data_IF_582093857720
#
_entry.id   IF_582093857720
#
_cell.length_a   1.000
_cell.length_b   1.000
_cell.length_c   1.000
_cell.angle_alpha   90.00
_cell.angle_beta   90.00
_cell.angle_gamma   90.00
#
_symmetry.space_group_name_H-M   'P 1'
#
loop_
_entity.id
_entity.type
_entity.pdbx_description
1 polymer ?
#
# COMPACT_ATOMS: atom_id res chain seq x y z
N UNK A 1 -19.46 40.36 24.79
CA UNK A 1 -19.01 39.95 22.80
C UNK A 1 -18.07 38.65 23.24
N UNK A 2 -19.12 37.47 22.55
CA UNK A 2 -18.00 36.63 22.73
C UNK A 2 -17.30 36.31 21.76
N UNK A 3 -15.87 36.06 22.32
CA UNK A 3 -15.08 35.38 21.27
C UNK A 3 -14.72 34.44 19.91
N UNK A 4 -15.55 34.32 18.97
CA UNK A 4 -15.45 33.01 17.87
C UNK A 4 -13.52 33.16 18.22
N UNK A 5 -13.62 32.36 18.77
CA UNK A 5 -12.60 31.16 18.54
C UNK A 5 -12.35 30.28 17.37
N UNK A 6 -11.89 30.83 16.26
CA UNK A 6 -11.85 30.44 14.94
C UNK A 6 -10.46 29.10 14.86
N UNK A 7 -11.49 28.14 15.32
CA UNK A 7 -10.42 26.93 15.43
C UNK A 7 -10.10 26.49 14.37
N UNK A 8 -9.15 27.28 13.28
CA UNK A 8 -8.74 26.82 12.24
C UNK A 8 -8.30 25.08 11.87
N UNK A 9 -8.84 24.87 12.00
CA UNK A 9 -9.22 23.11 11.86
C UNK A 9 -7.75 22.60 10.76
N UNK A 10 -6.74 22.78 10.94
CA UNK A 10 -5.05 22.59 10.85
C UNK A 10 -5.51 21.07 10.69
N UNK A 11 -5.57 20.49 9.11
CA UNK A 11 -5.34 19.12 8.76
C UNK A 11 -3.84 18.83 8.77
N UNK A 12 -4.07 17.60 9.74
CA UNK A 12 -2.64 17.45 10.39
C UNK A 12 -2.14 17.11 9.31
N UNK A 13 -0.27 17.91 9.08
CA UNK A 13 0.89 17.14 7.95
C UNK A 13 0.88 16.13 8.32
N UNK A 14 1.00 15.05 8.49
CA UNK A 14 0.85 13.44 9.18
C UNK A 14 -0.56 13.11 8.21
N UNK A 15 -0.97 13.08 8.36
CA UNK A 15 -2.61 12.82 7.44
C UNK A 15 -2.16 13.04 5.75
N UNK A 16 -1.83 14.15 5.83
CA UNK A 16 -1.39 14.34 4.39
C UNK A 16 -0.19 13.58 3.77
N UNK A 17 0.76 13.85 4.67
CA UNK A 17 1.53 12.82 4.04
C UNK A 17 1.59 11.29 3.90
N UNK A 18 0.38 11.00 5.08
CA UNK A 18 0.32 9.46 4.81
C UNK A 18 -0.65 9.18 3.85
N UNK A 19 -1.62 10.31 3.32
CA UNK A 19 -2.29 9.80 1.77
C UNK A 19 -1.78 10.41 0.82
N UNK A 20 -0.46 11.33 1.02
CA UNK A 20 0.21 11.33 -0.50
C UNK A 20 1.32 10.08 -0.51
N UNK A 21 1.68 9.52 0.34
CA UNK A 21 2.37 8.13 0.14
C UNK A 21 1.66 7.27 -0.47
N UNK A 22 0.12 6.99 0.13
CA UNK A 22 -0.55 6.08 -0.65
C UNK A 22 -0.83 6.31 -1.65
N UNK A 23 -0.82 7.85 -2.40
CA UNK A 23 -0.98 7.71 -3.97
C UNK A 23 0.34 7.17 -4.44
N UNK A 24 1.26 7.97 -4.57
CA UNK A 24 2.66 7.83 -4.59
C UNK A 24 2.84 6.42 -4.62
N UNK A 25 2.79 6.06 -3.55
CA UNK A 25 3.05 4.37 -3.65
C UNK A 25 2.55 3.48 -4.91
N UNK A 26 0.69 3.49 -4.29
CA UNK A 26 0.43 3.00 -5.65
C UNK A 26 0.43 3.10 -6.80
N UNK A 27 0.68 4.66 -7.16
CA UNK A 27 0.64 4.95 -8.85
C UNK A 27 2.04 4.62 -8.95
N UNK A 28 3.39 4.81 -8.05
CA UNK A 28 4.33 4.17 -8.76
C UNK A 28 4.30 2.33 -8.94
N UNK A 29 3.74 1.38 -8.06
CA UNK A 29 3.87 0.27 -8.05
C UNK A 29 2.53 -0.04 -9.73
N UNK A 30 1.72 1.08 -9.60
CA UNK A 30 0.70 0.76 -11.30
C UNK A 30 1.92 1.00 -12.21
N UNK A 31 2.73 1.88 -12.05
CA UNK A 31 3.59 2.20 -13.38
C UNK A 31 4.35 0.70 -13.41
N UNK A 32 5.05 0.41 -12.67
CA UNK A 32 6.05 -0.78 -12.44
C UNK A 32 4.74 -2.33 -12.77
N UNK A 33 3.98 -2.19 -12.70
CA UNK A 33 2.82 -3.56 -12.56
C UNK A 33 2.15 -3.51 -13.75
N UNK A 34 1.93 -2.02 -14.49
CA UNK A 34 1.88 -2.00 -16.10
C UNK A 34 2.81 -1.88 -16.95
N UNK A 35 4.16 -1.51 -17.08
CA UNK A 35 5.28 -2.07 -17.41
C UNK A 35 5.40 -3.78 -17.24
N UNK A 36 5.23 -3.94 -16.74
CA UNK A 36 5.66 -5.57 -16.52
C UNK A 36 4.51 -6.71 -16.74
N UNK A 37 2.94 -5.88 -17.50
CA UNK A 37 1.85 -6.72 -18.00
C UNK A 37 1.99 -6.54 -19.44
N UNK A 38 2.68 -4.98 -19.52
CA UNK A 38 2.63 -5.06 -21.28
C UNK A 38 4.35 -5.91 -21.50
N UNK A 39 4.86 -6.20 -21.19
CA UNK A 39 6.33 -6.87 -20.57
C UNK A 39 5.53 -8.29 -21.34
N UNK A 40 4.99 -9.01 -20.20
CA UNK A 40 4.21 -10.50 -20.20
C UNK A 40 3.05 -9.86 -21.87
N UNK A 41 2.45 -9.15 -22.09
CA UNK A 41 1.49 -9.78 -23.04
C UNK A 41 2.26 -9.60 -24.41
N UNK A 42 3.36 -8.72 -24.31
CA UNK A 42 4.29 -8.34 -26.07
C UNK A 42 5.45 -9.19 -26.16
N UNK A 43 5.61 -10.41 -24.97
CA UNK A 43 6.45 -11.35 -24.94
C UNK A 43 6.29 -12.23 -26.17
N UNK A 44 7.29 -12.70 -27.07
CA UNK A 44 7.09 -13.96 -28.07
C UNK A 44 6.67 -15.32 -27.66
N UNK A 45 6.11 -15.90 -28.31
CA UNK A 45 5.52 -16.87 -27.94
C UNK A 45 6.57 -17.83 -27.63
N UNK A 46 6.05 -18.70 -26.82
CA UNK A 46 6.87 -19.93 -26.23
C UNK A 46 7.43 -21.04 -27.40
N UNK A 47 8.23 -21.99 -27.59
CA UNK A 47 8.85 -23.25 -27.65
C UNK A 47 7.48 -23.70 -29.10
N UNK A 48 6.30 -23.90 -28.37
CA UNK A 48 5.14 -24.16 -28.86
C UNK A 48 4.30 -23.20 -29.95
N UNK A 49 4.82 -21.90 -29.96
CA UNK A 49 3.87 -21.05 -30.97
C UNK A 49 3.48 -20.38 -29.99
N UNK A 50 2.38 -21.00 -28.72
CA UNK A 50 1.41 -20.02 -28.17
C UNK A 50 1.97 -19.23 -27.02
N UNK A 51 0.99 -18.11 -26.45
CA UNK A 51 1.59 -17.32 -25.61
C UNK A 51 1.50 -17.85 -24.27
N UNK A 52 1.65 -17.32 -22.87
CA UNK A 52 1.85 -17.83 -22.14
C UNK A 52 0.34 -17.54 -21.27
N UNK A 53 -0.80 -16.79 -21.83
CA UNK A 53 -1.94 -16.31 -21.63
C UNK A 53 -3.15 -17.33 -22.11
N UNK A 54 -2.71 -18.29 -23.34
CA UNK A 54 -3.13 -19.30 -24.17
C UNK A 54 -3.48 -20.58 -22.93
N UNK A 55 -1.72 -20.84 -22.21
CA UNK A 55 -1.49 -21.75 -21.89
C UNK A 55 -1.90 -21.69 -20.41
N UNK A 56 -2.26 -20.85 -19.62
CA UNK A 56 -2.55 -20.62 -18.20
C UNK A 56 -3.71 -19.36 -17.91
N UNK A 57 -4.75 -19.21 -18.74
CA UNK A 57 -5.86 -18.28 -18.74
C UNK A 57 -5.82 -17.35 -17.24
N UNK A 58 -6.45 -18.61 -16.54
CA UNK A 58 -7.10 -18.42 -15.20
C UNK A 58 -5.97 -17.78 -14.29
N UNK A 59 -4.85 -18.59 -14.01
CA UNK A 59 -3.57 -17.79 -13.02
C UNK A 59 -2.90 -16.46 -13.70
N UNK A 60 -2.87 -16.36 -15.08
CA UNK A 60 -2.59 -15.01 -15.58
C UNK A 60 -3.51 -14.09 -15.52
N UNK A 61 -5.13 -14.20 -15.38
CA UNK A 61 -6.25 -13.46 -14.99
C UNK A 61 -6.15 -12.89 -13.68
N UNK A 62 -5.63 -14.03 -12.38
CA UNK A 62 -5.76 -13.56 -10.99
C UNK A 62 -4.39 -13.05 -10.95
N UNK A 63 -3.03 -13.46 -11.64
CA UNK A 63 -1.91 -12.25 -11.47
C UNK A 63 -2.17 -11.11 -11.93
N UNK A 64 -3.27 -11.47 -12.51
CA UNK A 64 -3.20 -9.71 -13.40
C UNK A 64 -4.52 -9.16 -12.49
N UNK A 65 -5.72 -9.54 -11.90
CA UNK A 65 -6.33 -8.51 -11.54
C UNK A 65 -6.05 -8.29 -9.96
N UNK A 66 -5.28 -9.29 -9.30
CA UNK A 66 -5.15 -9.14 -7.78
C UNK A 66 -4.45 -7.74 -7.66
N UNK A 67 -3.21 -7.70 -7.97
CA UNK A 67 -2.36 -6.31 -7.83
C UNK A 67 -3.10 -5.09 -7.90
N UNK A 68 -3.83 -5.49 -9.34
CA UNK A 68 -4.73 -3.98 -9.75
C UNK A 68 -5.68 -3.95 -8.86
N UNK A 69 -6.46 -4.65 -8.18
CA UNK A 69 -7.58 -4.51 -7.04
C UNK A 69 -6.21 -3.90 -5.86
N UNK A 70 -5.51 -4.57 -5.66
CA UNK A 70 -4.56 -4.28 -4.06
C UNK A 70 -4.21 -2.73 -4.25
N UNK A 71 -3.68 -2.45 -5.62
CA UNK A 71 -3.01 -0.80 -6.07
C UNK A 71 -4.39 0.25 -6.12
N UNK A 72 -5.66 -0.34 -6.80
CA UNK A 72 -6.85 0.64 -6.50
C UNK A 72 -7.36 0.86 -5.17
N UNK A 73 -7.43 0.01 -4.35
CA UNK A 73 -7.75 -0.15 -2.51
C UNK A 73 -6.88 1.01 -2.20
N UNK A 74 -5.54 1.07 -2.56
CA UNK A 74 -4.32 1.60 -2.13
C UNK A 74 -4.86 3.18 -2.39
N UNK A 75 -4.74 3.97 -3.42
CA UNK A 75 -5.54 4.83 -4.33
C UNK A 75 -6.74 5.20 -3.35
N UNK A 76 -8.11 4.83 -3.31
CA UNK A 76 -8.62 4.69 -2.88
C UNK A 76 -8.29 5.05 -1.01
N UNK A 77 -7.81 4.78 -0.55
CA UNK A 77 -7.69 4.86 0.70
C UNK A 77 -6.87 5.97 0.68
N UNK A 78 -5.83 6.36 0.11
CA UNK A 78 -4.56 8.14 -0.10
C UNK A 78 -6.47 9.00 -0.18
N UNK A 79 -7.22 8.69 -1.26
CA UNK A 79 -8.51 9.72 -0.94
C UNK A 79 -8.76 9.77 -0.20
N UNK A 80 -9.29 8.62 0.42
CA UNK A 80 -10.20 8.76 1.42
C UNK A 80 -9.79 9.38 2.85
N UNK A 81 -8.36 9.03 3.03
CA UNK A 81 -7.65 9.69 4.06
C UNK A 81 -7.32 11.15 3.74
N UNK A 82 -7.15 11.82 2.39
CA UNK A 82 -7.83 13.05 1.98
C UNK A 82 -9.17 13.69 2.18
N UNK A 83 -9.71 13.24 2.08
CA UNK A 83 -11.39 13.27 2.75
C UNK A 83 -11.44 13.25 3.93
N UNK A 84 -10.76 13.03 5.08
CA UNK A 84 -11.02 12.34 6.49
C UNK A 84 -11.78 11.50 7.15
N UNK A 85 -12.17 10.37 5.79
CA UNK A 85 -13.39 9.70 6.15
C UNK A 85 -12.51 8.67 7.04
N UNK A 86 -13.81 7.96 8.00
CA UNK A 86 -13.29 7.37 8.99
C UNK A 86 -13.28 5.81 8.71
N UNK A 87 -14.02 5.41 7.19
CA UNK A 87 -13.18 4.64 6.65
C UNK A 87 -11.28 3.93 6.29
N UNK A 88 -11.67 5.18 6.17
CA UNK A 88 -10.32 5.59 5.26
C UNK A 88 -8.82 5.22 6.25
N UNK A 89 -9.43 5.58 7.29
CA UNK A 89 -8.42 5.22 8.58
C UNK A 89 -8.40 4.24 9.17
N UNK A 90 -9.88 3.41 8.97
CA UNK A 90 -9.87 1.64 9.45
C UNK A 90 -8.67 0.71 8.23
N UNK A 91 -9.04 1.28 6.79
CA UNK A 91 -8.55 0.56 5.87
C UNK A 91 -6.76 0.84 5.63
N UNK A 92 -6.35 1.92 6.59
CA UNK A 92 -5.05 2.20 6.20
C UNK A 92 -4.46 1.68 7.54
N UNK A 93 -5.15 1.43 8.79
CA UNK A 93 -4.73 0.45 9.95
C UNK A 93 -4.14 -0.67 9.33
N UNK A 94 -5.79 -1.40 8.83
CA UNK A 94 -5.64 -2.88 8.10
C UNK A 94 -4.30 -3.17 7.41
N UNK A 95 -4.13 -1.93 6.44
CA UNK A 95 -2.76 -2.35 5.34
C UNK A 95 -1.72 -2.50 5.92
N UNK A 96 -1.54 -1.24 6.81
CA UNK A 96 0.07 -1.28 7.89
C UNK A 96 0.15 -2.90 8.65
N UNK A 97 -1.56 -3.31 9.34
CA UNK A 97 -0.88 -4.48 9.68
C UNK A 97 -0.60 -6.14 8.94
N UNK A 98 -1.48 -5.68 7.20
CA UNK A 98 -1.00 -6.77 6.53
C UNK A 98 0.44 -6.57 6.29
N UNK A 99 0.80 -5.40 6.28
CA UNK A 99 2.04 -4.66 5.97
C UNK A 99 3.06 -5.16 6.95
N UNK A 100 2.50 -5.12 8.07
CA UNK A 100 3.95 -5.65 9.33
C UNK A 100 3.93 -7.14 9.59
N UNK A 101 2.52 -7.80 9.31
CA UNK A 101 2.30 -9.28 9.49
C UNK A 101 3.29 -9.56 7.98
N UNK A 102 3.06 -9.05 6.86
CA UNK A 102 4.08 -9.91 5.93
C UNK A 102 5.31 -9.59 6.00
N UNK A 103 6.08 -8.53 6.40
CA UNK A 103 7.17 -8.22 6.99
C UNK A 103 7.83 -9.43 7.94
N UNK A 104 6.88 -9.22 9.08
CA UNK A 104 7.22 -10.09 10.10
C UNK A 104 7.50 -11.79 9.85
N UNK A 105 6.36 -11.84 8.97
CA UNK A 105 6.67 -13.59 8.38
C UNK A 105 8.02 -13.87 7.47
N UNK A 106 7.87 -12.65 7.00
CA UNK A 106 9.61 -12.71 5.61
C UNK A 106 10.89 -12.99 6.53
N UNK A 107 10.92 -12.21 7.63
CA UNK A 107 11.90 -12.26 8.86
C UNK A 107 12.14 -13.38 9.72
N UNK A 108 10.82 -14.08 10.14
CA UNK A 108 10.64 -15.38 10.60
C UNK A 108 10.73 -16.85 9.80
N UNK A 109 10.26 -16.80 8.59
CA UNK A 109 10.46 -17.67 7.98
C UNK A 109 11.34 -17.86 6.54
N UNK A 110 12.19 -16.77 5.95
CA UNK A 110 13.05 -16.49 5.10
C UNK A 110 14.01 -15.74 5.99
N UNK A 111 14.81 -15.89 6.76
CA UNK A 111 16.26 -15.08 7.47
C UNK A 111 17.39 -15.53 6.47
N UNK A 112 16.99 -16.61 5.72
CA UNK A 112 18.46 -16.98 5.06
C UNK A 112 18.79 -15.87 3.65
N UNK A 113 17.27 -15.59 3.18
CA UNK A 113 17.28 -14.64 1.98
C UNK A 113 17.77 -13.77 2.48
N UNK A 114 17.01 -13.03 3.99
CA UNK A 114 17.05 -11.52 4.50
C UNK A 114 18.66 -11.29 5.10
N UNK A 115 19.01 -12.54 5.64
CA UNK A 115 20.88 -12.12 6.09
C UNK A 115 21.71 -12.86 5.61
N UNK A 116 21.84 -13.79 5.03
CA UNK A 116 23.24 -14.50 4.92
C UNK A 116 22.98 -14.97 3.48
N UNK A 117 24.31 -14.72 2.74
CA UNK A 117 24.50 -14.79 1.15
C UNK A 117 25.74 -15.54 0.87
N UNK A 118 25.72 -16.22 0.60
CA UNK A 118 26.80 -17.74 -0.37
C UNK A 118 26.53 -17.20 -1.43
N UNK A 119 27.90 -16.56 -1.64
CA UNK A 119 27.88 -15.97 -2.84
C UNK A 119 28.10 -16.71 -4.37
N UNK A 120 28.25 -18.05 -3.82
CA UNK A 120 28.82 -18.94 -4.82
C UNK A 120 27.34 -19.19 -5.84
N UNK A 121 26.31 -19.63 -5.84
CA UNK A 121 25.01 -20.43 -6.61
C UNK A 121 23.81 -19.36 -7.23
N UNK A 122 24.29 -18.01 -6.72
CA UNK A 122 23.07 -17.13 -6.85
C UNK A 122 22.79 -16.63 -8.46
N UNK A 123 22.09 -17.02 -9.16
CA UNK A 123 21.47 -16.08 -10.12
C UNK A 123 21.53 -14.36 -10.24
N UNK A 124 21.85 -13.87 -11.44
CA UNK A 124 21.54 -12.37 -11.58
C UNK A 124 20.12 -12.60 -11.25
N UNK A 125 18.96 -13.14 -11.77
CA UNK A 125 17.65 -12.62 -10.94
C UNK A 125 17.48 -12.80 -9.79
N UNK A 126 17.87 -14.07 -9.26
CA UNK A 126 17.66 -14.00 -7.33
C UNK A 126 18.55 -13.21 -6.66
N UNK A 127 19.53 -12.50 -7.38
CA UNK A 127 19.86 -11.52 -6.80
C UNK A 127 19.54 -10.26 -6.63
N UNK A 128 18.81 -10.18 -8.21
CA UNK A 128 18.05 -8.99 -7.80
C UNK A 128 16.40 -8.92 -7.25
N UNK A 129 15.75 -9.91 -6.87
CA UNK A 129 14.78 -10.10 -6.64
C UNK A 129 15.08 -9.85 -5.16
N UNK A 130 16.38 -10.78 -4.28
CA UNK A 130 16.54 -10.29 -3.25
C UNK A 130 16.99 -9.03 -2.38
N UNK A 131 17.52 -8.17 -3.75
CA UNK A 131 17.80 -6.93 -3.51
C UNK A 131 16.13 -6.29 -3.22
N UNK A 132 15.13 -6.37 -4.61
CA UNK A 132 13.93 -5.71 -4.35
C UNK A 132 13.42 -6.33 -2.83
N UNK A 133 13.03 -7.77 -2.44
CA UNK A 133 12.64 -7.93 -1.19
C UNK A 133 13.13 -6.95 0.00
N UNK A 134 14.80 -7.15 0.05
CA UNK A 134 15.29 -6.16 1.34
C UNK A 134 14.89 -5.05 1.16
N UNK A 135 15.10 -4.43 -0.03
CA UNK A 135 14.58 -2.88 -0.15
C UNK A 135 13.14 -2.22 0.45
N UNK A 136 12.16 -3.75 -0.09
CA UNK A 136 10.61 -3.35 0.04
C UNK A 136 10.53 -3.68 1.75
N UNK A 137 11.35 -4.51 2.29
CA UNK A 137 11.07 -4.59 3.97
C UNK A 137 11.80 -3.78 4.56
N UNK A 138 12.64 -3.14 4.14
CA UNK A 138 13.56 -1.79 4.64
C UNK A 138 12.13 -0.33 4.77
N UNK A 139 11.57 -0.51 3.88
CA UNK A 139 10.84 1.05 3.59
C UNK A 139 9.13 0.26 3.79
N UNK A 140 8.28 -0.73 4.08
CA UNK A 140 7.58 -1.23 4.45
C UNK A 140 7.47 -1.50 5.77
N UNK A 141 8.82 -1.99 6.61
CA UNK A 141 8.40 -2.30 8.20
C UNK A 141 8.51 -0.82 8.69
N UNK A 142 9.44 0.35 8.49
CA UNK A 142 8.61 1.44 9.50
C UNK A 142 7.81 1.99 9.24
N UNK A 143 7.43 1.76 7.83
CA UNK A 143 6.21 2.95 7.25
C UNK A 143 4.77 1.86 7.70
N UNK A 144 4.82 0.95 7.90
CA UNK A 144 3.62 0.23 9.02
C UNK A 144 3.53 0.36 10.14
N UNK A 145 4.87 0.27 11.10
CA UNK A 145 5.08 0.80 12.18
C UNK A 145 4.48 2.10 12.55
N UNK A 146 4.93 3.26 11.64
CA UNK A 146 4.57 4.56 11.62
C UNK A 146 3.13 4.79 11.61
N UNK A 147 2.25 4.13 10.45
CA UNK A 147 0.87 4.19 10.36
C UNK A 147 0.18 3.83 11.04
N UNK A 148 0.68 2.53 11.97
CA UNK A 148 -0.74 1.70 13.27
C UNK A 148 0.22 2.64 14.67
N UNK A 149 1.08 3.48 14.43
CA UNK A 149 0.91 4.06 15.85
C UNK A 149 0.51 5.99 15.96
N UNK A 150 0.71 5.90 14.80
CA UNK A 150 0.48 7.51 14.06
C UNK A 150 -1.33 7.65 14.07
N UNK A 151 -2.36 6.49 13.20
CA UNK A 151 -3.60 6.60 13.25
C UNK A 151 -4.27 5.85 14.89
N UNK A 152 -3.83 5.74 15.74
CA UNK A 152 -4.33 5.45 17.06
C UNK A 152 -3.89 6.58 18.25
N UNK A 153 -3.24 7.77 17.39
CA UNK A 153 -3.18 8.79 18.25
C UNK A 153 -4.81 9.29 18.82
N UNK A 154 -4.99 10.13 19.14
CA UNK A 154 -6.58 10.34 19.89
C UNK A 154 -6.17 12.05 19.18
N UNK A 155 -5.70 12.67 19.16
CA UNK A 155 -5.15 13.52 18.14
C UNK A 155 -5.82 13.81 16.84
N UNK A 156 -5.04 12.74 16.33
CA UNK A 156 -5.47 11.82 14.50
C UNK A 156 -7.14 11.28 14.56
N UNK A 157 -7.00 10.68 15.71
CA UNK A 157 -8.59 10.19 15.53
C UNK A 157 -9.67 11.13 15.47
N UNK A 158 -9.50 12.41 16.44
CA UNK A 158 -10.79 13.34 16.50
C UNK A 158 -10.76 14.16 15.00
N UNK A 159 -9.60 14.05 14.27
CA UNK A 159 -9.92 14.63 12.55
C UNK A 159 -10.21 13.37 11.98
N UNK A 160 -10.92 12.29 11.96
CA UNK A 160 -11.55 11.54 11.76
C UNK A 160 -12.93 11.36 12.24
N UNK A 161 -13.68 12.42 13.14
CA UNK A 161 -14.96 12.01 14.12
C UNK A 161 -15.56 13.02 13.49
N UNK A 162 -16.57 12.42 12.22
CA UNK A 162 -17.65 13.81 11.82
C UNK A 162 -18.45 14.96 12.56
N UNK A 163 -18.05 16.24 12.43
CA UNK A 163 -18.65 17.12 13.52
C UNK A 163 -20.29 16.91 13.48
N UNK A 164 -20.24 16.94 15.07
CA UNK A 164 -22.02 16.79 15.03
C UNK A 164 -22.81 17.79 14.22
N UNK A 165 -23.86 16.90 13.07
CA UNK A 165 -24.79 17.60 12.08
C UNK A 165 -25.29 19.10 13.50
N UNK A 166 -25.44 20.21 13.04
CA UNK A 166 -26.35 21.32 13.84
C UNK A 166 -27.94 20.11 13.96
N UNK A 167 -28.25 19.80 14.62
CA UNK A 167 -29.75 19.32 15.42
C UNK A 167 -30.42 20.51 14.57
N UNK A 168 -31.02 20.31 13.59
CA UNK A 168 -31.96 21.57 12.82
C UNK A 168 -33.68 21.75 13.51
N UNK A 169 -33.55 22.68 14.03
CA UNK A 169 -34.23 23.32 15.27
C UNK A 169 -35.55 22.94 14.24
N UNK A 170 -36.71 22.20 15.17
CA UNK A 170 -38.15 21.75 14.94
C UNK A 170 -38.49 23.62 14.21
N UNK A 171 -39.37 23.41 13.23
CA UNK A 171 -40.09 24.72 12.82
C UNK A 171 -41.62 24.18 13.45
#
# INVERSE_FOLDING_TARGET
>A
MPETVWTSTRRSAGVTCAAALAILGSSSALYIWGSFFLGVMNADPGPGGKHLYQVYPFTILLLFSVPLFLIASGIRTGIGLFQLKQWARRAALLWASVALCFCLYMIAFRPYETFFIPERFVSELERLKQFLALSLMVALFPISLWWIFFFRLPSVKRQFEEPPQPESAPH
#
